data_IF_176877250156
#
_entry.id   IF_176877250156
#
_cell.length_a   1.000
_cell.length_b   1.000
_cell.length_c   1.000
_cell.angle_alpha   90.00
_cell.angle_beta   90.00
_cell.angle_gamma   90.00
#
_symmetry.space_group_name_H-M   'P 1'
#
loop_
_entity.id
_entity.type
_entity.pdbx_description
1 polymer ?
#
# COMPACT_ATOMS: atom_id res chain seq x y z
N UNK A 1 55.31 39.52 -10.12
CA UNK A 1 54.09 38.49 -8.90
C UNK A 1 53.14 39.33 -8.66
N UNK A 2 51.64 38.72 -9.89
CA UNK A 2 50.22 38.96 -9.42
C UNK A 2 49.59 38.16 -9.14
N UNK A 3 49.28 38.99 -7.71
CA UNK A 3 48.21 38.45 -6.95
C UNK A 3 47.04 38.72 -7.13
N UNK A 4 46.12 37.80 -7.86
CA UNK A 4 44.55 38.02 -8.02
C UNK A 4 43.89 38.08 -6.84
N UNK A 5 43.31 39.18 -6.49
CA UNK A 5 42.35 39.59 -5.33
C UNK A 5 40.89 39.72 -5.69
N UNK A 6 40.38 38.46 -5.60
CA UNK A 6 38.76 38.47 -5.68
C UNK A 6 38.26 39.24 -4.24
N UNK A 7 37.24 40.05 -4.26
CA UNK A 7 36.31 39.91 -3.52
C UNK A 7 35.23 41.12 -3.40
N UNK A 8 33.69 40.76 -3.32
CA UNK A 8 32.52 41.73 -2.86
C UNK A 8 32.43 42.78 -3.72
N UNK A 9 31.14 42.79 -4.19
CA UNK A 9 29.83 44.27 -4.55
C UNK A 9 28.66 43.62 -5.12
N UNK A 10 27.94 43.22 -4.24
CA UNK A 10 26.41 44.07 -3.40
C UNK A 10 26.08 44.80 -4.78
N UNK A 11 24.63 44.43 -4.98
CA UNK A 11 23.78 45.00 -5.72
C UNK A 11 22.26 44.50 -5.33
N UNK A 12 21.49 44.88 -4.23
CA UNK A 12 20.25 45.11 -4.01
C UNK A 12 19.43 45.96 -5.24
N UNK A 13 18.55 44.86 -5.66
CA UNK A 13 17.99 45.56 -6.78
C UNK A 13 16.27 45.27 -5.98
N UNK A 14 15.59 46.42 -5.53
CA UNK A 14 14.14 46.91 -4.69
C UNK A 14 13.26 47.10 -5.90
N UNK A 15 12.37 46.25 -6.30
CA UNK A 15 11.48 46.65 -7.73
C UNK A 15 9.97 46.49 -7.10
N UNK A 16 9.37 47.11 -6.56
CA UNK A 16 8.17 46.75 -6.27
C UNK A 16 7.25 47.95 -6.86
N UNK A 17 6.45 47.13 -7.49
CA UNK A 17 5.24 47.72 -8.00
C UNK A 17 3.68 46.49 -7.49
N UNK A 18 2.89 47.38 -7.03
CA UNK A 18 1.84 46.83 -6.82
C UNK A 18 0.89 46.04 -7.72
N UNK A 19 0.28 45.04 -7.83
CA UNK A 19 -1.11 44.96 -7.78
C UNK A 19 -1.29 43.34 -7.25
N UNK A 20 -2.56 43.68 -5.91
CA UNK A 20 -3.57 42.72 -5.41
C UNK A 20 -3.96 41.00 -6.08
N UNK A 21 -3.16 40.59 -5.41
CA UNK A 21 -4.19 39.23 -5.60
C UNK A 21 -3.83 38.41 -4.27
N UNK A 22 -5.21 38.84 -3.41
CA UNK A 22 -4.71 37.94 -1.93
C UNK A 22 -5.41 36.80 -2.23
N UNK A 23 -4.82 35.65 -2.89
CA UNK A 23 -4.97 33.72 -2.47
C UNK A 23 -3.67 33.59 -1.75
N UNK A 24 -3.90 34.07 -0.48
CA UNK A 24 -4.38 32.73 0.49
C UNK A 24 -3.23 31.43 0.37
N UNK A 25 -2.37 31.38 1.16
CA UNK A 25 -1.72 29.60 1.29
C UNK A 25 -2.93 29.35 1.12
N UNK A 26 -2.60 28.52 -0.34
CA UNK A 26 -3.42 27.31 -1.03
C UNK A 26 -3.32 26.09 0.44
N UNK A 27 -4.11 26.12 1.43
CA UNK A 27 -4.00 25.41 2.14
C UNK A 27 -4.37 23.71 1.57
N UNK A 28 -2.69 23.28 1.47
CA UNK A 28 -2.52 21.85 1.25
C UNK A 28 -3.73 21.01 1.17
N UNK A 29 -4.24 20.76 -0.01
CA UNK A 29 -5.82 20.34 -0.09
C UNK A 29 -4.99 18.91 0.04
N UNK A 30 -5.32 18.40 1.13
CA UNK A 30 -5.02 17.13 1.99
C UNK A 30 -5.82 16.20 0.68
N UNK A 31 -5.08 15.32 0.37
CA UNK A 31 -5.48 15.06 -1.11
C UNK A 31 -6.61 14.02 -0.08
N UNK A 32 -8.08 14.20 -0.79
CA UNK A 32 -9.57 14.00 -0.04
C UNK A 32 -9.47 12.25 -0.31
N UNK A 33 -8.46 11.53 0.43
CA UNK A 33 -8.98 10.16 0.54
C UNK A 33 -8.36 9.10 -1.19
N UNK A 34 -8.68 9.84 -2.29
CA UNK A 34 -8.50 9.27 -3.21
C UNK A 34 -7.16 9.39 -3.50
N UNK A 35 -6.42 9.90 -3.38
CA UNK A 35 -4.67 9.74 -4.10
C UNK A 35 -4.48 8.95 -3.02
N UNK A 36 -4.79 8.96 -1.88
CA UNK A 36 -3.63 8.23 -0.55
C UNK A 36 -3.80 6.86 -1.20
N UNK A 37 -5.14 6.09 -1.51
CA UNK A 37 -5.70 5.07 -1.83
C UNK A 37 -4.68 4.57 -3.08
N UNK A 38 -4.86 5.11 -4.05
CA UNK A 38 -3.96 5.08 -5.70
C UNK A 38 -2.26 4.79 -5.51
N UNK A 39 -1.93 6.07 -4.60
CA UNK A 39 -0.75 5.60 -4.17
C UNK A 39 -0.06 4.37 -3.32
N UNK A 40 -0.99 3.88 -2.44
CA UNK A 40 -0.66 2.86 -1.67
C UNK A 40 -1.16 1.93 -2.70
N UNK A 41 -1.99 1.35 -3.34
CA UNK A 41 -1.96 0.75 -4.30
C UNK A 41 -0.82 0.55 -5.31
N UNK A 42 -0.55 1.68 -6.04
CA UNK A 42 1.03 1.62 -6.68
C UNK A 42 2.01 0.86 -5.71
N UNK A 43 2.59 1.45 -4.89
CA UNK A 43 3.02 1.18 -3.87
C UNK A 43 2.80 -0.55 -3.54
N UNK A 44 1.78 -1.19 -3.79
CA UNK A 44 1.34 -2.40 -3.05
C UNK A 44 2.04 -3.47 -4.80
N UNK A 45 1.90 -3.03 -5.31
CA UNK A 45 2.52 -3.50 -6.77
C UNK A 45 4.29 -3.57 -7.16
N UNK A 46 5.16 -2.89 -5.86
CA UNK A 46 6.51 -3.28 -5.80
C UNK A 46 6.77 -4.74 -5.24
N UNK A 47 7.27 -5.50 -6.09
CA UNK A 47 7.98 -6.74 -5.64
C UNK A 47 8.43 -6.99 -4.15
N UNK A 48 8.80 -6.15 -3.42
CA UNK A 48 9.18 -6.33 -1.65
C UNK A 48 8.34 -6.13 -1.54
N UNK A 49 7.27 -5.33 -1.52
CA UNK A 49 5.94 -5.01 -0.68
C UNK A 49 5.36 -6.22 -0.77
N UNK A 50 4.91 -6.61 -2.18
CA UNK A 50 3.95 -7.97 -1.98
C UNK A 50 4.72 -9.33 -1.36
N UNK A 51 5.93 -9.00 -1.44
CA UNK A 51 6.87 -10.25 -0.29
C UNK A 51 6.46 -10.19 1.08
N UNK A 52 6.50 -9.04 1.34
CA UNK A 52 6.00 -8.55 2.80
C UNK A 52 4.87 -8.80 3.05
N UNK A 53 4.11 -8.23 2.57
CA UNK A 53 2.62 -8.09 2.46
C UNK A 53 2.13 -9.57 3.00
N UNK A 54 2.79 -10.67 1.73
CA UNK A 54 2.10 -12.13 1.73
C UNK A 54 3.08 -13.06 2.67
N UNK A 55 4.10 -12.04 3.27
CA UNK A 55 4.68 -12.75 4.76
C UNK A 55 4.04 -12.40 6.04
N UNK A 56 3.08 -11.33 6.46
CA UNK A 56 1.91 -11.03 7.12
C UNK A 56 0.28 -11.42 7.17
N UNK A 57 0.62 -11.97 5.64
CA UNK A 57 -0.71 -12.62 5.60
C UNK A 57 -0.58 -14.35 6.08
N UNK A 58 0.59 -14.91 6.28
CA UNK A 58 0.68 -15.88 6.80
C UNK A 58 0.85 -15.49 8.76
N UNK A 59 1.43 -14.52 9.40
CA UNK A 59 1.61 -14.29 10.25
C UNK A 59 0.62 -13.83 11.29
N UNK A 60 -0.21 -12.48 10.25
CA UNK A 60 -1.15 -11.92 11.07
C UNK A 60 -2.78 -12.67 11.02
N UNK A 61 -3.27 -13.00 12.15
CA UNK A 61 -4.87 -13.59 12.54
C UNK A 61 -5.40 -13.39 11.63
N UNK A 62 -5.65 -11.61 11.59
CA UNK A 62 -6.80 -11.37 11.28
C UNK A 62 -6.99 -10.53 9.32
N UNK A 63 -5.78 -10.40 9.00
CA UNK A 63 -5.12 -10.36 7.43
C UNK A 63 -5.63 -11.41 7.18
N UNK A 64 -4.68 -12.88 7.61
CA UNK A 64 -5.23 -14.33 7.60
C UNK A 64 -7.03 -14.34 7.07
N UNK A 65 -7.44 -14.58 8.39
CA UNK A 65 -8.82 -14.78 8.48
C UNK A 65 -9.55 -14.49 7.30
N UNK A 66 -9.20 -13.06 7.65
CA UNK A 66 -9.91 -11.63 6.25
C UNK A 66 -9.72 -12.61 4.83
N UNK A 67 -8.49 -12.66 4.22
CA UNK A 67 -8.23 -13.63 3.42
C UNK A 67 -8.76 -15.00 3.04
N UNK A 68 -8.91 -15.63 4.20
CA UNK A 68 -9.75 -17.19 4.07
C UNK A 68 -11.12 -17.00 3.94
N UNK A 69 -11.57 -15.86 4.67
CA UNK A 69 -13.28 -15.82 4.53
C UNK A 69 -13.58 -15.44 3.44
N UNK A 70 -12.68 -14.57 2.30
CA UNK A 70 -13.31 -14.18 1.35
C UNK A 70 -12.81 -15.10 0.01
N UNK A 71 -11.73 -15.78 -0.10
CA UNK A 71 -11.11 -17.10 -1.01
C UNK A 71 -12.39 -18.07 -0.36
N UNK A 72 -12.93 -18.38 0.82
CA UNK A 72 -13.98 -19.21 0.65
C UNK A 72 -15.49 -19.13 0.23
N UNK A 73 -15.91 -18.22 0.25
CA UNK A 73 -17.19 -17.15 -0.66
C UNK A 73 -17.35 -16.55 -1.86
N UNK A 74 -16.18 -16.23 -2.08
CA UNK A 74 -15.57 -16.00 -3.48
C UNK A 74 -16.12 -17.25 -4.99
N UNK A 75 -16.75 -17.27 -5.49
CA UNK A 75 -17.33 -18.10 -6.23
C UNK A 75 -16.48 -18.83 -7.43
N UNK A 76 -14.98 -18.05 -7.49
CA UNK A 76 -14.16 -18.58 -8.35
C UNK A 76 -13.11 -19.67 -7.42
N UNK A 77 -12.96 -19.20 -6.62
CA UNK A 77 -12.58 -19.81 -5.29
C UNK A 77 -12.76 -21.30 -4.36
N UNK A 78 -14.19 -20.96 -4.28
CA UNK A 78 -15.07 -21.42 -2.69
C UNK A 78 -14.76 -22.86 -2.84
N UNK A 79 -14.93 -23.57 -4.52
CA UNK A 79 -14.56 -25.18 -5.07
C UNK A 79 -13.76 -25.82 -3.67
N UNK A 80 -12.24 -25.27 -4.55
CA UNK A 80 -11.21 -25.42 -3.98
C UNK A 80 -11.03 -25.19 -2.44
N UNK A 81 -11.67 -24.20 -1.82
CA UNK A 81 -11.28 -23.71 -0.26
C UNK A 81 -12.48 -24.75 0.56
N UNK A 82 -13.06 -24.99 0.11
CA UNK A 82 -14.81 -26.25 0.54
C UNK A 82 -13.91 -27.52 0.53
N UNK A 83 -13.16 -27.75 -0.65
CA UNK A 83 -12.44 -29.11 -0.15
C UNK A 83 -11.53 -29.04 0.94
N UNK A 84 -11.05 -28.02 1.08
CA UNK A 84 -9.52 -27.90 1.92
C UNK A 84 -10.36 -27.98 3.41
N UNK A 85 -11.22 -27.09 3.36
CA UNK A 85 -11.83 -26.95 4.77
C UNK A 85 -12.44 -27.89 5.52
N UNK A 86 -13.30 -28.95 4.71
CA UNK A 86 -14.21 -29.92 4.77
C UNK A 86 -13.15 -31.12 5.28
N UNK A 87 -11.84 -31.65 4.53
CA UNK A 87 -10.79 -32.58 5.24
C UNK A 87 -10.22 -31.90 6.21
N UNK A 88 -9.98 -30.03 6.53
CA UNK A 88 -8.99 -29.81 7.73
C UNK A 88 -9.88 -28.54 8.39
N UNK A 89 -11.20 -28.86 8.66
CA UNK A 89 -12.18 -27.93 9.21
C UNK A 89 -11.71 -26.65 10.53
N UNK A 90 -10.60 -27.54 11.51
CA UNK A 90 -9.80 -26.56 12.54
C UNK A 90 -8.40 -26.12 11.85
N UNK A 91 -7.69 -26.60 11.25
CA UNK A 91 -6.28 -26.47 10.59
C UNK A 91 -6.08 -25.42 9.92
N UNK A 92 -6.47 -24.07 10.51
CA UNK A 92 -6.59 -22.92 9.65
C UNK A 92 -4.81 -22.69 8.87
N UNK A 93 -3.74 -23.45 9.68
CA UNK A 93 -2.37 -23.46 8.79
C UNK A 93 -2.20 -24.00 7.56
N UNK A 94 -3.04 -25.43 7.68
CA UNK A 94 -3.08 -26.20 6.71
C UNK A 94 -3.86 -25.58 5.21
N UNK A 95 -4.87 -24.52 5.81
CA UNK A 95 -5.46 -23.89 4.87
C UNK A 95 -4.65 -23.14 4.01
N UNK A 96 -4.19 -22.54 4.77
CA UNK A 96 -3.68 -20.98 4.41
C UNK A 96 -1.89 -21.55 3.85
N UNK A 97 -1.56 -23.07 4.20
CA UNK A 97 -1.16 -23.63 3.34
C UNK A 97 -0.96 -24.24 1.98
N UNK A 98 -2.57 -24.37 1.94
CA UNK A 98 -3.06 -24.79 0.91
C UNK A 98 -2.67 -23.36 -0.15
N UNK A 99 -3.24 -22.53 0.29
CA UNK A 99 -3.54 -20.80 -0.29
C UNK A 99 -2.17 -20.76 -0.96
N UNK A 100 -1.34 -20.54 0.27
CA UNK A 100 0.40 -20.13 -0.50
C UNK A 100 1.19 -21.15 -1.38
N UNK A 101 0.77 -22.59 -1.35
CA UNK A 101 1.20 -23.24 -2.63
C UNK A 101 0.23 -23.76 -3.67
N UNK A 102 -0.63 -22.53 -3.85
CA UNK A 102 -1.82 -22.33 -4.92
C UNK A 102 -1.99 -21.30 -5.52
N UNK A 103 -0.47 -20.85 -6.47
CA UNK A 103 -0.84 -19.57 -7.51
C UNK A 103 -1.92 -18.70 -7.69
N UNK A 104 -2.45 -19.23 -7.90
CA UNK A 104 -4.32 -18.62 -8.53
C UNK A 104 -5.07 -18.28 -6.68
N UNK A 105 -5.00 -19.47 -5.98
CA UNK A 105 -5.50 -18.79 -4.63
C UNK A 105 -4.76 -17.67 -3.39
N UNK A 106 -3.89 -17.79 -4.07
CA UNK A 106 -2.41 -16.67 -3.33
C UNK A 106 -2.95 -15.09 -4.13
N UNK A 107 -2.54 -15.25 -4.83
CA UNK A 107 -3.32 -14.38 -6.22
C UNK A 107 -4.22 -13.48 -5.71
N UNK A 108 -5.49 -14.08 -5.97
CA UNK A 108 -6.81 -13.86 -5.41
C UNK A 108 -7.18 -13.23 -3.65
N UNK A 109 -6.10 -13.65 -3.07
CA UNK A 109 -6.12 -12.99 -2.19
C UNK A 109 -5.07 -12.32 -1.88
N UNK A 110 -3.84 -11.88 -2.58
CA UNK A 110 -3.19 -10.59 -2.77
C UNK A 110 -4.16 -9.60 -3.58
N UNK A 111 -4.75 -9.66 -4.88
CA UNK A 111 -5.67 -9.17 -5.33
C UNK A 111 -6.94 -8.57 -4.52
N UNK A 112 -7.70 -9.15 -3.81
CA UNK A 112 -8.56 -8.87 -2.62
C UNK A 112 -8.13 -7.99 -1.84
N UNK A 113 -6.68 -7.92 -0.81
CA UNK A 113 -6.13 -7.03 -0.30
C UNK A 113 -5.96 -5.37 -1.11
N UNK A 114 -4.83 -5.47 -1.79
CA UNK A 114 -4.72 -4.38 -3.24
C UNK A 114 -6.19 -3.77 -3.20
N UNK A 115 -7.37 -4.44 -3.30
CA UNK A 115 -8.46 -3.88 -3.78
C UNK A 115 -9.73 -3.28 -2.81
N UNK A 116 -9.20 -4.03 -1.25
CA UNK A 116 -10.02 -3.75 0.07
C UNK A 116 -9.09 -2.12 0.44
N UNK A 117 -9.79 -0.73 0.61
CA UNK A 117 -8.91 -0.13 1.04
C UNK A 117 -8.75 -0.08 2.71
N UNK A 118 -9.59 -0.92 2.96
CA UNK A 118 -8.63 -0.93 4.79
C UNK A 118 -8.07 -2.11 4.81
N UNK A 119 -8.11 -2.97 4.54
CA UNK A 119 -7.07 -4.45 4.72
C UNK A 119 -5.81 -3.63 3.66
N UNK A 120 -5.35 -3.23 2.33
CA UNK A 120 -4.62 -2.49 2.00
C UNK A 120 -3.95 -1.28 3.25
N UNK A 121 -4.50 -0.53 3.77
CA UNK A 121 -4.23 0.50 4.32
C UNK A 121 -3.45 -0.54 6.24
N UNK A 122 -4.31 -1.35 6.20
CA UNK A 122 -4.14 -2.42 7.26
C UNK A 122 -2.32 -3.72 6.95
N UNK A 123 -2.61 -3.93 5.96
CA UNK A 123 -1.04 -4.49 5.76
C UNK A 123 -0.09 -3.80 4.83
N UNK A 124 0.02 -2.66 4.79
CA UNK A 124 1.00 -1.37 4.36
C UNK A 124 1.27 -1.02 5.37
N UNK A 125 0.48 -1.07 6.92
CA UNK A 125 0.93 -0.59 8.32
C UNK A 125 1.60 -1.75 9.02
N UNK A 126 1.05 -2.88 8.82
CA UNK A 126 1.98 -4.11 9.12
C UNK A 126 3.25 -3.94 8.42
N UNK A 127 3.39 -3.98 7.79
CA UNK A 127 5.10 -3.78 6.87
C UNK A 127 5.69 -2.07 7.49
N UNK A 128 4.88 -1.48 7.93
CA UNK A 128 6.04 -0.07 8.09
C UNK A 128 5.45 1.09 7.51
N UNK A 129 4.51 0.95 6.65
CA UNK A 129 4.21 1.86 5.60
C UNK A 129 3.32 2.72 5.64
#
# INVERSE_FOLDING_TARGET
MKKVLFILSIVCFVGFTNSANAQSLSKMKMPTSVDSDAQMKAMFDSPDVQKQVKEQLMKNPELRDEAINYLKDNPDTRKQMVEVIKNNPKAKNKIMQYIQDNPELIKKAMDYIKNNPKLLKKAMSLIGM
#
